data_IF_946701376307
#
_entry.id   IF_946701376307
#
_cell.length_a   1.000
_cell.length_b   1.000
_cell.length_c   1.000
_cell.angle_alpha   90.00
_cell.angle_beta   90.00
_cell.angle_gamma   90.00
#
_symmetry.space_group_name_H-M   'P 1'
#
loop_
_entity.id
_entity.type
_entity.pdbx_description
1 polymer ?
#
# COMPACT_ATOMS: atom_id res chain seq x y z
N UNK A 1 -0.96 7.12 -14.41
CA UNK A 1 -1.25 7.08 -13.13
C UNK A 1 0.04 7.77 -12.36
N UNK A 2 0.94 7.28 -12.62
CA UNK A 2 2.84 7.68 -12.24
C UNK A 2 3.10 8.87 -12.65
N UNK A 3 2.43 9.95 -13.37
CA UNK A 3 2.52 10.99 -13.62
C UNK A 3 1.79 11.88 -13.13
N UNK A 4 1.21 11.64 -12.01
CA UNK A 4 0.91 12.54 -10.92
C UNK A 4 0.89 12.84 -10.04
N UNK A 5 2.27 13.73 -10.04
CA UNK A 5 3.07 13.65 -9.05
C UNK A 5 2.75 14.60 -7.73
N UNK A 6 1.43 15.37 -7.74
CA UNK A 6 1.08 16.78 -7.45
C UNK A 6 -0.03 15.82 -5.97
N UNK A 7 -0.35 14.14 -6.45
CA UNK A 7 -1.44 13.90 -5.96
C UNK A 7 -1.04 13.87 -4.51
N UNK A 8 -1.86 14.05 -3.10
CA UNK A 8 -1.46 13.92 -1.58
C UNK A 8 -2.42 12.85 -1.72
N UNK A 9 -3.47 12.44 -1.98
CA UNK A 9 -4.27 11.63 -1.67
C UNK A 9 -4.84 10.86 -2.89
N UNK A 10 -4.71 9.75 -2.74
CA UNK A 10 -5.64 8.44 -4.20
C UNK A 10 -6.32 7.38 -3.35
N UNK A 11 -7.31 7.41 -3.60
CA UNK A 11 -8.32 6.39 -2.86
C UNK A 11 -8.82 5.65 -4.07
N UNK A 12 -8.93 4.41 -4.42
CA UNK A 12 -9.41 3.54 -5.18
C UNK A 12 -10.12 2.13 -4.69
N UNK A 13 -10.28 2.46 -3.63
CA UNK A 13 -10.84 1.28 -2.79
C UNK A 13 -12.40 1.14 -2.95
N UNK A 14 -12.44 -0.04 -3.22
CA UNK A 14 -13.66 -0.84 -3.17
C UNK A 14 -14.11 -0.29 -4.86
N UNK A 15 -13.61 -0.98 -5.90
CA UNK A 15 -13.95 -1.37 -6.90
C UNK A 15 -13.67 -2.69 -7.43
N UNK A 16 -13.11 -2.62 -8.52
CA UNK A 16 -13.16 -3.57 -9.24
C UNK A 16 -11.51 -3.85 -10.16
N UNK A 17 -11.14 -3.23 -9.65
CA UNK A 17 -9.45 -3.25 -10.53
C UNK A 17 -8.68 -4.60 -10.20
N UNK A 18 -7.92 -4.95 -11.48
CA UNK A 18 -7.20 -6.31 -11.49
C UNK A 18 -6.12 -5.95 -11.76
N UNK A 19 -4.94 -7.22 -12.17
CA UNK A 19 -3.46 -6.89 -11.97
C UNK A 19 -2.89 -7.05 -11.13
N UNK A 20 -1.86 -6.33 -11.35
CA UNK A 20 -0.41 -6.03 -9.97
C UNK A 20 -0.54 -4.81 -10.13
N UNK A 21 -0.25 -4.23 -8.72
CA UNK A 21 0.11 -2.64 -8.29
C UNK A 21 1.20 -2.54 -9.15
N UNK A 22 1.27 -1.06 -10.05
CA UNK A 22 2.37 -0.88 -10.49
C UNK A 22 3.55 -0.19 -9.65
N UNK A 23 4.61 -0.54 -10.19
CA UNK A 23 6.02 -0.11 -9.62
C UNK A 23 5.79 1.61 -9.50
N UNK A 24 5.43 1.97 -10.87
CA UNK A 24 5.22 3.75 -10.93
C UNK A 24 4.21 4.12 -10.04
N UNK A 25 3.61 3.64 -8.69
CA UNK A 25 2.86 4.22 -7.87
C UNK A 25 4.07 4.89 -6.80
N UNK A 26 5.20 4.18 -7.07
CA UNK A 26 6.50 4.89 -6.07
C UNK A 26 6.71 6.26 -6.27
N UNK A 27 6.56 6.81 -7.55
CA UNK A 27 6.76 8.26 -8.11
C UNK A 27 5.55 9.18 -7.72
N UNK A 28 4.68 8.34 -6.80
CA UNK A 28 3.73 9.46 -6.48
C UNK A 28 4.10 10.10 -4.95
N UNK A 29 5.60 10.59 -5.03
CA UNK A 29 6.26 10.52 -3.39
C UNK A 29 5.37 11.98 -2.63
N UNK A 30 4.51 12.80 -3.15
CA UNK A 30 3.74 13.54 -2.30
C UNK A 30 2.37 12.30 -1.59
N UNK A 31 2.22 11.41 -1.94
CA UNK A 31 1.08 10.84 -1.44
C UNK A 31 1.20 10.92 0.43
N UNK A 32 0.22 11.13 1.05
CA UNK A 32 0.06 10.82 2.58
C UNK A 32 -0.76 9.52 2.68
N UNK A 33 -1.89 9.58 1.94
CA UNK A 33 -2.95 8.29 1.91
C UNK A 33 -3.00 7.56 0.61
N UNK A 34 -3.01 6.57 0.67
CA UNK A 34 -2.94 5.72 -0.30
C UNK A 34 -4.45 4.04 -0.08
N UNK A 35 -4.99 4.29 -0.86
CA UNK A 35 -5.93 3.09 -0.68
C UNK A 35 -6.30 2.77 -1.95
N UNK A 36 -6.22 0.98 -1.42
CA UNK A 36 -6.31 0.39 -2.80
C UNK A 36 -7.13 -0.86 -2.47
N UNK A 37 -7.65 -0.86 -0.79
CA UNK A 37 -9.05 -2.05 -0.21
C UNK A 37 -9.71 -2.50 -1.35
N UNK A 38 -9.86 -3.53 -1.13
CA UNK A 38 -11.54 -4.17 -1.92
C UNK A 38 -11.41 -4.15 -3.10
N UNK A 39 -10.65 -5.03 -3.63
CA UNK A 39 -10.34 -4.68 -5.67
C UNK A 39 -10.27 -6.43 -5.83
N UNK A 40 -9.87 -6.64 -6.92
CA UNK A 40 -9.11 -8.11 -7.54
C UNK A 40 -7.47 -7.79 -7.58
N UNK A 41 -6.76 -7.09 -6.77
CA UNK A 41 -5.45 -6.86 -7.27
C UNK A 41 -4.48 -8.14 -6.93
N UNK A 42 -3.89 -8.85 -7.63
CA UNK A 42 -2.76 -9.74 -7.57
C UNK A 42 -1.12 -9.45 -7.54
N UNK A 43 -0.70 -10.37 -7.52
CA UNK A 43 0.88 -10.51 -7.24
C UNK A 43 1.74 -9.50 -5.62
N UNK A 44 2.60 -9.60 -6.20
CA UNK A 44 3.33 -8.56 -4.88
C UNK A 44 3.08 -7.12 -4.70
N UNK A 45 3.26 -6.72 -3.24
CA UNK A 45 3.32 -5.40 -2.81
C UNK A 45 4.75 -5.29 -3.55
N UNK A 46 4.44 -3.59 -4.24
CA UNK A 46 6.18 -3.32 -4.77
C UNK A 46 7.07 -2.44 -3.48
N UNK A 47 8.43 -2.84 -3.67
CA UNK A 47 8.73 -2.35 -2.67
C UNK A 47 8.84 -0.91 -2.85
N UNK A 48 8.78 -0.35 -4.70
CA UNK A 48 8.23 0.98 -4.57
C UNK A 48 7.70 2.00 -3.62
N UNK A 49 6.54 1.15 -3.50
CA UNK A 49 5.82 2.13 -2.09
C UNK A 49 6.53 2.38 -0.88
N UNK A 50 7.96 1.72 -0.39
CA UNK A 50 8.43 2.23 0.48
C UNK A 50 9.29 4.09 0.16
N UNK A 51 9.13 4.30 -1.63
CA UNK A 51 9.76 5.50 -1.73
C UNK A 51 8.74 6.51 -1.11
N UNK A 52 7.23 6.42 -0.92
CA UNK A 52 6.32 7.29 -0.61
C UNK A 52 6.51 7.35 0.96
N UNK A 53 7.40 8.45 1.35
CA UNK A 53 8.38 9.36 2.11
C UNK A 53 6.87 9.68 3.55
N UNK A 54 6.10 10.33 2.66
CA UNK A 54 4.72 11.04 3.68
C UNK A 54 3.91 10.37 3.62
N UNK A 55 3.96 9.00 3.07
CA UNK A 55 3.02 8.39 3.93
C UNK A 55 2.22 8.02 5.11
N UNK A 56 0.92 8.36 5.67
CA UNK A 56 0.53 7.96 6.84
C UNK A 56 -0.61 6.91 6.32
N UNK A 57 -1.26 6.43 5.54
CA UNK A 57 -1.84 5.80 5.87
C UNK A 57 -2.14 5.16 4.46
N UNK A 58 -2.02 3.39 4.68
CA UNK A 58 -1.77 2.50 3.21
C UNK A 58 -3.41 1.61 3.27
N UNK A 59 -3.84 1.31 2.54
CA UNK A 59 -4.90 -0.15 2.72
C UNK A 59 -5.20 0.10 1.60
N UNK A 60 -4.06 -1.66 1.94
CA UNK A 60 -4.27 -3.14 0.70
C UNK A 60 -5.08 -3.84 1.37
N UNK A 61 -5.86 -4.22 2.05
CA UNK A 61 -6.66 -4.79 2.52
C UNK A 61 -7.63 -5.74 1.52
N UNK A 62 -8.35 -6.98 1.77
CA UNK A 62 -9.18 -7.48 0.78
C UNK A 62 -9.26 -7.52 -0.53
N UNK A 63 -7.94 -7.99 -1.15
CA UNK A 63 -7.29 -8.08 -2.64
C UNK A 63 -7.02 -9.62 -2.51
N UNK A 64 -5.85 -9.98 -3.62
CA UNK A 64 -5.48 -11.44 -3.55
C UNK A 64 -3.76 -11.05 -3.53
N UNK A 65 -3.26 -10.17 -2.89
CA UNK A 65 -2.27 -9.68 -2.98
C UNK A 65 -1.24 -10.79 -2.08
N UNK A 66 0.09 -11.76 -2.08
CA UNK A 66 0.60 -12.92 -2.10
C UNK A 66 2.05 -12.35 -2.19
N UNK A 67 3.08 -12.90 -1.29
CA UNK A 67 4.26 -12.62 -1.10
C UNK A 67 4.62 -11.99 0.43
N UNK A 68 6.15 -11.76 0.57
CA UNK A 68 6.24 -11.05 1.89
C UNK A 68 6.06 -9.95 1.50
N UNK A 69 5.64 -9.01 2.78
CA UNK A 69 5.89 -7.33 3.11
C UNK A 69 7.30 -6.94 2.31
N UNK A 70 7.56 -5.76 2.08
CA UNK A 70 9.16 -5.24 1.52
C UNK A 70 9.51 -4.78 2.11
N UNK A 71 10.85 -5.25 2.54
CA UNK A 71 11.26 -4.28 3.66
C UNK A 71 11.17 -3.37 3.95
N UNK A 72 11.63 -2.32 2.77
CA UNK A 72 11.12 -0.91 2.73
C UNK A 72 9.71 -0.68 3.10
N UNK A 73 8.81 -1.16 3.08
CA UNK A 73 7.68 -0.97 3.34
C UNK A 73 7.37 -1.17 4.73
N UNK A 74 8.07 -1.78 5.54
CA UNK A 74 8.13 -2.24 7.23
C UNK A 74 8.70 -0.90 7.51
N UNK A 75 9.52 -0.69 6.95
CA UNK A 75 10.53 0.47 7.31
C UNK A 75 9.54 1.84 7.22
N UNK A 76 8.98 2.08 6.33
CA UNK A 76 7.81 3.37 6.14
C UNK A 76 7.14 3.25 7.23
N UNK A 77 6.10 2.25 7.74
CA UNK A 77 5.69 1.92 8.57
C UNK A 77 5.85 2.15 9.96
N UNK A 78 7.44 1.72 10.67
CA UNK A 78 7.61 2.08 11.94
C UNK A 78 7.65 3.55 11.62
N UNK A 79 9.29 4.10 10.55
CA UNK A 79 9.72 5.19 10.78
C UNK A 79 8.38 6.20 10.93
N UNK A 80 7.51 6.73 9.72
CA UNK A 80 6.49 7.46 9.84
C UNK A 80 5.62 7.42 10.82
N UNK A 81 4.81 8.92 11.83
CA UNK A 81 3.85 8.36 12.87
C UNK A 81 2.82 8.22 12.03
N UNK A 82 2.19 7.03 11.94
CA UNK A 82 1.06 6.66 11.03
C UNK A 82 0.03 6.69 12.42
N UNK A 83 -1.29 7.05 12.02
CA UNK A 83 -2.54 6.97 12.94
C UNK A 83 -2.01 6.02 13.74
N UNK A 84 -3.12 6.14 15.37
CA UNK A 84 -3.04 4.75 16.33
C UNK A 84 -4.41 4.06 15.59
N UNK A 85 -5.31 4.82 14.62
CA UNK A 85 -6.10 3.84 14.40
C UNK A 85 -5.93 2.92 13.24
N UNK A 86 -4.42 3.11 12.58
CA UNK A 86 -4.34 2.34 11.72
C UNK A 86 -4.14 1.00 11.96
N UNK A 87 -4.68 0.21 11.54
CA UNK A 87 -4.42 -1.56 12.14
C UNK A 87 -3.65 -2.31 10.70
N UNK A 88 -2.61 -2.75 11.01
CA UNK A 88 -1.29 -3.53 10.18
C UNK A 88 -2.78 -4.17 10.02
N UNK A 89 -2.96 -5.64 10.77
CA UNK A 89 -3.35 -6.65 10.21
C UNK A 89 -4.88 -6.43 9.21
N UNK A 90 -5.48 -5.22 9.63
CA UNK A 90 -6.94 -5.18 8.90
C UNK A 90 -6.40 -4.52 7.78
N UNK A 91 -5.37 -3.56 7.28
CA UNK A 91 -5.34 -2.70 6.61
C UNK A 91 -4.30 -3.21 5.55
N UNK A 92 -3.63 -4.31 5.53
CA UNK A 92 -2.61 -4.90 4.78
C UNK A 92 -3.11 -6.37 4.65
N UNK A 93 -2.71 -7.22 6.20
CA UNK A 93 -2.79 -8.03 5.80
C UNK A 93 -4.45 -8.90 5.74
N UNK A 94 -5.39 -8.50 5.97
CA UNK A 94 -6.51 -9.25 5.89
C UNK A 94 -6.91 -9.08 4.58
N UNK A 95 -7.54 -10.23 4.27
CA UNK A 95 -8.01 -10.59 3.39
C UNK A 95 -7.47 -10.45 1.95
N UNK A 96 -5.76 -10.95 2.15
CA UNK A 96 -5.16 -11.00 1.15
C UNK A 96 -4.23 -12.67 1.91
N UNK A 97 -3.49 -12.75 1.05
CA UNK A 97 -1.94 -14.17 1.49
C UNK A 97 -1.20 -14.03 1.39
N UNK A 98 -0.72 -12.93 2.17
CA UNK A 98 0.59 -12.05 2.62
C UNK A 98 1.57 -12.59 3.57
N UNK A 99 2.31 -12.67 3.57
CA UNK A 99 3.27 -13.45 4.26
C UNK A 99 3.87 -12.03 5.20
N UNK A 100 3.70 -12.28 6.70
CA UNK A 100 4.03 -10.83 7.80
C UNK A 100 5.63 -11.30 7.83
N UNK A 101 6.59 -10.32 7.33
CA UNK A 101 7.70 -10.20 7.47
C UNK A 101 8.00 -8.91 8.15
N UNK A 102 6.78 -8.00 8.39
CA UNK A 102 7.54 -6.79 9.47
C UNK A 102 7.35 -7.71 10.77
N UNK A 103 8.38 -6.71 11.55
CA UNK A 103 8.46 -7.32 12.81
C UNK A 103 7.89 -6.10 13.97
#
# INVERSE_FOLDING_TARGET
>A
IGQLTNLYLLDLSINQLTGEIPSEIGNLTNLTYLGLAVNQLTGSIPSEIGNLTNLTWLRLGNNQLTGEIPPEVCDLIESNNWSSNWNFEEEILGGNNLINTCD
#
